data_IF_901142498962
#
_entry.id   IF_901142498962
#
_cell.length_a   1.000
_cell.length_b   1.000
_cell.length_c   1.000
_cell.angle_alpha   90.00
_cell.angle_beta   90.00
_cell.angle_gamma   90.00
#
_symmetry.space_group_name_H-M   'P 1'
#
loop_
_entity.id
_entity.type
_entity.pdbx_description
1 polymer ?
#
# COMPACT_ATOMS: atom_id res chain seq x y z
N UNK A 1 -9.13 44.18 -52.89
CA UNK A 1 -8.52 42.95 -53.26
C UNK A 1 -8.58 41.80 -52.01
N UNK A 2 -8.61 40.92 -52.48
CA UNK A 2 -8.67 40.12 -51.97
C UNK A 2 -7.99 38.70 -52.46
N UNK A 3 -7.01 38.57 -51.51
CA UNK A 3 -5.96 37.23 -52.12
C UNK A 3 -5.93 36.33 -51.52
N UNK A 4 -6.68 35.18 -51.60
CA UNK A 4 -7.05 33.71 -51.70
C UNK A 4 -5.83 33.51 -51.40
N UNK A 5 -5.01 32.74 -50.26
CA UNK A 5 -3.84 32.09 -50.23
C UNK A 5 -4.39 30.18 -50.33
N UNK A 6 -3.88 30.03 -51.37
CA UNK A 6 -4.15 28.64 -51.65
C UNK A 6 -3.42 27.27 -50.45
N UNK A 7 -3.49 27.14 -49.84
CA UNK A 7 -2.68 26.56 -48.55
C UNK A 7 -2.71 25.05 -49.33
N UNK A 8 -1.40 24.27 -49.78
CA UNK A 8 -1.66 23.26 -49.97
C UNK A 8 -1.46 22.58 -48.77
N UNK A 9 -1.89 20.84 -48.92
CA UNK A 9 -1.68 20.11 -47.73
C UNK A 9 -0.22 19.32 -47.87
N UNK A 10 0.69 19.76 -47.09
CA UNK A 10 2.03 19.03 -47.13
C UNK A 10 1.39 17.80 -46.31
N UNK A 11 1.16 16.68 -46.76
CA UNK A 11 1.51 15.82 -46.16
C UNK A 11 2.76 15.13 -45.72
N UNK A 12 3.01 15.54 -44.46
CA UNK A 12 4.52 15.24 -43.54
C UNK A 12 4.71 14.08 -42.97
N UNK A 13 4.96 13.21 -44.14
CA UNK A 13 5.05 11.55 -43.60
C UNK A 13 6.19 11.59 -43.04
N UNK A 14 6.47 11.58 -41.68
CA UNK A 14 7.18 11.43 -40.64
C UNK A 14 7.63 10.11 -40.66
N UNK A 15 9.29 9.90 -41.06
CA UNK A 15 9.42 8.25 -41.59
C UNK A 15 9.52 8.27 -39.80
N UNK A 16 8.35 6.38 -39.46
CA UNK A 16 8.61 5.50 -38.72
C UNK A 16 9.47 5.82 -38.11
N UNK A 17 10.50 5.78 -36.85
CA UNK A 17 11.54 5.46 -36.53
C UNK A 17 11.11 3.94 -35.66
N UNK A 18 11.86 2.86 -35.59
CA UNK A 18 11.71 1.95 -35.23
C UNK A 18 12.35 2.28 -34.25
N UNK A 19 11.73 1.89 -32.74
CA UNK A 19 12.14 2.13 -31.44
C UNK A 19 13.21 0.99 -30.95
N UNK A 20 14.27 0.80 -30.99
CA UNK A 20 15.37 -0.13 -30.81
C UNK A 20 15.37 -0.88 -29.34
N UNK A 21 15.15 -1.63 -29.26
CA UNK A 21 14.87 -2.58 -27.58
C UNK A 21 15.64 -2.52 -27.00
N UNK A 22 17.16 -1.60 -26.91
CA UNK A 22 17.55 -0.95 -25.89
C UNK A 22 17.51 -0.01 -25.59
N UNK A 23 16.51 0.90 -25.84
CA UNK A 23 15.78 2.08 -25.58
C UNK A 23 15.05 1.68 -24.64
N UNK A 24 14.01 0.70 -24.90
CA UNK A 24 12.80 -0.28 -23.98
C UNK A 24 13.41 -0.34 -22.96
N UNK A 25 14.57 -0.86 -22.58
CA UNK A 25 14.68 -2.07 -21.66
C UNK A 25 15.22 -0.79 -20.86
N UNK A 26 16.65 -0.09 -20.88
CA UNK A 26 16.82 0.93 -20.25
C UNK A 26 15.89 1.92 -19.63
N UNK A 27 14.69 2.28 -20.11
CA UNK A 27 13.17 2.95 -19.71
C UNK A 27 13.01 2.23 -18.51
N UNK A 28 12.88 0.99 -18.59
CA UNK A 28 12.33 -0.01 -17.62
C UNK A 28 13.04 -0.07 -15.88
N UNK A 29 14.64 -0.19 -16.58
CA UNK A 29 15.19 -0.61 -15.41
C UNK A 29 15.79 0.87 -14.83
N UNK A 30 15.79 1.55 -15.28
CA UNK A 30 15.83 3.01 -14.56
C UNK A 30 15.27 3.09 -13.69
N UNK A 31 13.99 3.23 -13.08
CA UNK A 31 12.99 3.41 -12.27
C UNK A 31 13.26 2.28 -10.69
N UNK A 32 13.33 1.24 -10.98
CA UNK A 32 14.00 0.09 -10.39
C UNK A 32 15.47 0.19 -9.55
N UNK A 33 16.47 1.10 -10.13
CA UNK A 33 17.71 0.71 -9.88
C UNK A 33 17.62 2.15 -8.73
N UNK A 34 16.88 3.30 -8.98
CA UNK A 34 16.73 4.42 -7.73
C UNK A 34 15.28 3.68 -6.39
N UNK A 35 14.81 2.73 -7.01
CA UNK A 35 14.14 2.28 -5.85
C UNK A 35 14.93 1.47 -4.85
N UNK A 36 16.10 1.00 -5.30
CA UNK A 36 17.13 -0.15 -4.80
C UNK A 36 17.87 -0.08 -3.40
N UNK A 37 18.29 1.24 -3.69
CA UNK A 37 18.97 1.53 -1.91
C UNK A 37 17.51 1.71 -0.89
N UNK A 38 16.41 2.46 -1.34
CA UNK A 38 15.45 2.64 -0.40
C UNK A 38 15.00 1.14 0.19
N UNK A 39 14.52 0.56 -1.37
CA UNK A 39 14.20 -1.51 -0.41
C UNK A 39 15.56 -1.74 0.22
N UNK A 40 16.46 -1.52 -0.05
CA UNK A 40 17.43 -2.56 0.77
C UNK A 40 17.81 -2.10 1.80
N UNK A 41 17.97 -0.72 2.28
CA UNK A 41 17.62 0.06 3.47
C UNK A 41 16.45 -0.34 4.19
N UNK A 42 15.13 -0.50 3.77
CA UNK A 42 13.89 -0.92 4.28
C UNK A 42 13.90 -2.46 4.90
N UNK A 43 14.94 -3.01 3.83
CA UNK A 43 14.85 -4.57 4.04
C UNK A 43 16.21 -4.96 5.21
N UNK A 44 16.89 -4.17 5.06
CA UNK A 44 17.81 -4.44 6.27
C UNK A 44 17.48 -4.00 7.62
N UNK A 45 16.92 -3.25 7.79
CA UNK A 45 16.37 -2.47 8.68
C UNK A 45 15.07 -3.30 9.49
N UNK A 46 14.25 -4.07 8.86
CA UNK A 46 13.28 -4.69 9.01
C UNK A 46 14.04 -6.46 9.57
N UNK A 47 14.27 -6.83 8.07
CA UNK A 47 14.98 -7.95 8.27
C UNK A 47 16.07 -8.52 9.46
N UNK A 48 17.15 -7.24 9.84
CA UNK A 48 18.25 -7.62 10.91
C UNK A 48 17.47 -7.84 12.24
N UNK A 49 16.05 -6.85 12.57
CA UNK A 49 15.95 -7.03 14.05
C UNK A 49 14.94 -8.67 14.09
N UNK A 50 13.82 -8.90 12.77
CA UNK A 50 13.39 -10.13 13.00
C UNK A 50 14.69 -11.25 12.91
N UNK A 51 15.53 -11.62 12.44
CA UNK A 51 16.83 -12.57 12.08
C UNK A 51 16.92 -12.60 13.92
N UNK A 52 17.32 -11.54 14.13
CA UNK A 52 17.68 -11.45 15.48
C UNK A 52 17.18 -12.16 17.13
N UNK A 53 15.57 -11.79 16.72
CA UNK A 53 14.66 -12.05 17.08
C UNK A 53 14.32 -13.63 16.96
N UNK A 54 14.81 -13.93 15.68
CA UNK A 54 14.26 -15.63 15.64
C UNK A 54 15.41 -16.36 16.50
N UNK A 55 17.15 -16.07 16.51
CA UNK A 55 18.21 -16.15 17.04
C UNK A 55 18.07 -16.52 18.24
N UNK A 56 17.31 -15.62 18.99
CA UNK A 56 17.28 -15.63 20.38
C UNK A 56 16.01 -16.57 20.73
N UNK A 57 14.58 -16.63 19.77
CA UNK A 57 13.37 -17.36 19.98
C UNK A 57 14.73 -19.22 20.83
N UNK A 58 15.55 -19.26 19.80
CA UNK A 58 16.23 -20.49 19.97
C UNK A 58 17.06 -20.86 21.37
N UNK A 59 16.96 -19.40 21.83
CA UNK A 59 17.95 -19.72 22.66
C UNK A 59 17.94 -19.48 24.15
N UNK A 60 17.85 -20.24 25.27
CA UNK A 60 17.48 -19.91 26.10
C UNK A 60 17.76 -18.46 27.30
N UNK A 61 16.42 -17.57 26.64
CA UNK A 61 16.87 -16.42 27.55
C UNK A 61 15.90 -16.14 28.48
N UNK A 62 16.71 -16.60 29.92
CA UNK A 62 16.14 -16.81 31.46
C UNK A 62 16.79 -15.66 32.00
N UNK A 63 16.32 -14.76 33.30
CA UNK A 63 17.12 -13.95 34.37
C UNK A 63 18.38 -14.39 34.36
N UNK A 64 18.55 -15.71 34.34
CA UNK A 64 19.77 -16.49 35.09
C UNK A 64 20.79 -16.24 34.03
N UNK A 65 20.67 -16.89 32.96
CA UNK A 65 21.15 -16.86 31.46
C UNK A 65 21.68 -15.36 30.98
N UNK A 66 21.09 -14.75 31.44
CA UNK A 66 21.47 -13.13 31.54
C UNK A 66 22.40 -12.70 32.41
N UNK A 67 22.18 -13.20 33.32
CA UNK A 67 23.29 -12.91 34.40
C UNK A 67 24.38 -13.65 34.53
N UNK A 68 24.83 -14.72 33.58
CA UNK A 68 25.54 -15.86 33.36
C UNK A 68 27.04 -15.52 32.30
N UNK A 69 25.92 -14.42 31.35
CA UNK A 69 26.22 -14.48 29.74
C UNK A 69 26.42 -15.72 29.15
N UNK A 70 25.90 -17.22 29.61
CA UNK A 70 25.52 -18.29 28.73
C UNK A 70 24.14 -18.21 28.49
N UNK A 71 24.27 -18.28 26.74
CA UNK A 71 22.79 -18.48 26.50
C UNK A 71 22.97 -19.84 25.45
N UNK A 72 22.18 -20.96 26.39
CA UNK A 72 22.27 -22.09 25.58
C UNK A 72 21.24 -22.21 24.55
N UNK A 73 22.15 -22.95 23.27
CA UNK A 73 21.33 -23.43 22.37
C UNK A 73 20.54 -24.44 22.68
N UNK A 74 18.44 -24.02 22.96
CA UNK A 74 18.17 -25.00 23.05
C UNK A 74 17.10 -25.84 22.51
N UNK A 75 17.08 -25.34 21.32
CA UNK A 75 16.43 -25.68 19.76
C UNK A 75 15.02 -24.62 20.38
N UNK A 76 13.77 -25.93 19.86
CA UNK A 76 12.33 -25.90 20.39
C UNK A 76 11.93 -26.27 21.89
N UNK A 77 12.59 -26.64 22.78
CA UNK A 77 12.43 -26.43 23.99
C UNK A 77 11.32 -25.11 24.59
N UNK A 78 11.85 -24.07 24.24
CA UNK A 78 11.27 -22.63 24.71
C UNK A 78 9.83 -22.80 24.23
N UNK A 79 9.77 -23.04 22.91
CA UNK A 79 8.26 -23.38 22.46
C UNK A 79 7.35 -24.26 23.22
N UNK A 80 8.01 -25.24 23.57
CA UNK A 80 7.18 -26.45 24.19
C UNK A 80 6.48 -26.17 25.76
N UNK A 81 7.60 -25.14 26.27
CA UNK A 81 7.49 -24.89 27.67
C UNK A 81 6.38 -23.50 27.46
N UNK A 82 6.20 -22.50 26.22
CA UNK A 82 5.55 -21.87 27.02
C UNK A 82 4.23 -21.98 25.84
N UNK A 83 3.96 -23.22 25.38
CA UNK A 83 2.53 -23.73 24.84
C UNK A 83 2.45 -24.84 25.72
N UNK A 84 2.35 -25.06 26.91
CA UNK A 84 2.30 -26.18 27.58
C UNK A 84 1.40 -24.75 28.64
N UNK A 85 2.61 -23.68 28.84
CA UNK A 85 1.47 -22.28 29.86
C UNK A 85 0.49 -21.85 29.60
N UNK A 86 -0.28 -22.57 30.84
CA UNK A 86 -2.03 -22.01 30.78
C UNK A 86 -1.72 -20.84 30.60
N UNK A 87 -1.12 -19.34 31.51
CA UNK A 87 -1.29 -18.10 31.25
C UNK A 87 -1.07 -17.61 30.13
N UNK A 88 0.38 -18.47 29.14
CA UNK A 88 0.27 -18.24 27.51
C UNK A 88 -0.59 -18.24 26.83
N UNK A 89 -1.36 -19.66 26.78
CA UNK A 89 -2.69 -19.91 26.37
C UNK A 89 -3.96 -18.76 26.62
N UNK A 90 -3.82 -18.34 27.82
CA UNK A 90 -5.22 -17.63 28.25
C UNK A 90 -4.64 -16.03 27.38
N UNK A 91 -3.13 -15.79 27.68
CA UNK A 91 -2.91 -14.17 27.13
C UNK A 91 -3.51 -14.11 25.79
N UNK A 92 -3.04 -15.19 24.75
CA UNK A 92 -3.29 -15.29 23.27
C UNK A 92 -4.79 -15.56 23.06
N UNK A 93 -5.20 -16.03 24.05
CA UNK A 93 -6.89 -16.68 23.76
C UNK A 93 -7.89 -14.83 23.87
N UNK A 94 -7.32 -14.46 24.96
CA UNK A 94 -7.71 -12.61 25.22
C UNK A 94 -7.08 -12.27 24.03
N UNK A 95 -5.59 -11.85 23.83
CA UNK A 95 -5.56 -11.26 21.98
C UNK A 95 -6.29 -11.04 21.41
N UNK A 96 -6.61 -12.65 20.52
CA UNK A 96 -7.27 -13.18 19.50
C UNK A 96 -8.14 -13.02 19.55
N UNK A 97 -9.33 -12.93 20.64
CA UNK A 97 -10.86 -12.40 21.06
C UNK A 97 -10.87 -11.38 20.81
N UNK A 98 -10.14 -10.14 21.68
CA UNK A 98 -10.24 -8.59 21.15
C UNK A 98 -10.03 -8.25 19.84
N UNK A 99 -8.92 -8.89 18.99
CA UNK A 99 -8.54 -8.61 17.82
C UNK A 99 -9.32 -8.60 16.87
N UNK A 100 -10.33 -9.97 16.85
CA UNK A 100 -11.62 -10.16 16.51
C UNK A 100 -12.41 -9.22 16.64
N UNK A 101 -12.97 -9.18 17.83
CA UNK A 101 -13.97 -8.25 18.42
C UNK A 101 -13.76 -7.05 17.90
N UNK A 102 -12.31 -6.29 18.24
CA UNK A 102 -12.27 -5.28 16.91
C UNK A 102 -12.07 -5.03 15.71
N UNK A 103 -11.74 -6.27 14.86
CA UNK A 103 -12.16 -6.12 13.49
C UNK A 103 -13.33 -6.35 13.08
N UNK A 104 -14.41 -6.46 13.92
CA UNK A 104 -16.13 -7.28 13.46
C UNK A 104 -16.74 -5.87 14.07
N UNK A 105 -15.95 -5.08 15.12
CA UNK A 105 -16.58 -3.94 14.96
C UNK A 105 -16.42 -3.05 13.91
N UNK A 106 -14.90 -2.62 13.81
CA UNK A 106 -14.97 -2.16 12.55
C UNK A 106 -15.61 -2.25 11.18
N UNK A 107 -15.35 -3.55 10.62
CA UNK A 107 -15.94 -3.72 9.69
C UNK A 107 -17.31 -2.89 9.86
N UNK A 108 -18.59 -3.50 10.51
CA UNK A 108 -19.52 -3.66 11.07
C UNK A 108 -19.99 -2.18 10.60
N UNK A 109 -19.08 -1.23 11.79
CA UNK A 109 -19.50 0.22 11.14
C UNK A 109 -19.24 1.03 9.95
N UNK A 110 -17.94 0.06 9.49
CA UNK A 110 -17.68 0.76 8.21
C UNK A 110 -18.84 0.35 7.45
N UNK A 111 -19.13 -0.86 7.30
CA UNK A 111 -20.26 -1.06 6.13
C UNK A 111 -21.24 -0.36 6.54
N UNK A 112 -21.77 -0.28 7.91
CA UNK A 112 -23.09 0.39 7.65
C UNK A 112 -23.10 1.83 7.81
N UNK A 113 -22.09 2.78 7.77
CA UNK A 113 -21.77 4.12 7.05
C UNK A 113 -21.57 3.74 5.75
N UNK A 114 -21.21 3.28 5.13
CA UNK A 114 -20.82 2.79 3.78
C UNK A 114 -22.33 2.81 2.94
N UNK A 115 -23.19 1.67 3.43
CA UNK A 115 -24.47 1.49 3.15
C UNK A 115 -25.48 3.00 3.25
N UNK A 116 -25.43 3.48 4.57
CA UNK A 116 -25.40 5.08 4.78
C UNK A 116 -25.39 6.50 3.60
N UNK A 117 -23.90 6.51 3.29
CA UNK A 117 -23.84 7.03 2.03
C UNK A 117 -24.52 6.63 0.95
N UNK A 118 -24.33 5.51 0.82
CA UNK A 118 -25.42 5.01 -0.45
C UNK A 118 -26.65 5.08 -0.59
N UNK A 119 -27.36 5.49 0.21
CA UNK A 119 -28.70 5.78 0.30
C UNK A 119 -28.43 7.36 0.20
N UNK A 120 -29.18 8.19 -1.03
CA UNK A 120 -28.75 9.90 -1.37
C UNK A 120 -28.76 10.14 -0.08
N UNK A 121 -27.96 11.07 0.55
CA UNK A 121 -28.03 12.19 1.84
C UNK A 121 -29.04 13.32 1.21
N UNK A 122 -30.24 13.37 1.90
CA UNK A 122 -30.57 14.27 1.10
C UNK A 122 -30.07 15.62 1.83
N UNK A 123 -29.60 15.85 2.69
CA UNK A 123 -28.38 16.84 3.29
C UNK A 123 -27.29 17.34 2.46
N UNK A 124 -26.93 16.15 1.77
CA UNK A 124 -26.32 17.69 0.38
C UNK A 124 -27.03 17.81 -0.14
N UNK A 125 -27.93 19.33 -0.51
CA UNK A 125 -29.21 19.75 -0.85
C UNK A 125 -28.56 19.59 -1.87
N UNK A 126 -29.68 19.17 -3.36
CA UNK A 126 -29.40 19.38 -4.41
C UNK A 126 -28.74 19.84 -5.09
N UNK A 127 -27.62 20.23 -6.06
CA UNK A 127 -27.11 21.17 -6.12
C UNK A 127 -26.21 20.45 -8.11
N UNK A 128 -27.06 19.21 -8.26
CA UNK A 128 -27.61 18.90 -9.88
C UNK A 128 -28.33 17.94 -10.30
N UNK A 129 -29.73 17.87 -10.64
CA UNK A 129 -30.32 16.69 -11.20
C UNK A 129 -29.23 16.32 -12.23
N UNK A 130 -29.81 14.86 -12.53
CA UNK A 130 -28.53 14.99 -13.56
C UNK A 130 -28.34 14.98 -14.86
N UNK A 131 -27.13 14.45 -14.98
CA UNK A 131 -26.47 14.88 -16.84
C UNK A 131 -25.95 15.60 -17.22
N UNK A 132 -26.93 17.19 -16.77
CA UNK A 132 -26.74 18.31 -16.92
C UNK A 132 -25.16 19.30 -16.20
N UNK A 133 -24.97 18.73 -15.58
CA UNK A 133 -23.53 19.64 -14.94
C UNK A 133 -22.54 19.61 -15.22
N UNK A 134 -22.10 18.21 -16.13
CA UNK A 134 -20.96 18.42 -17.07
C UNK A 134 -21.00 19.94 -18.33
N UNK A 135 -21.96 20.15 -18.62
CA UNK A 135 -22.38 20.67 -19.72
C UNK A 135 -22.21 22.34 -19.12
N UNK A 136 -22.83 22.32 -17.83
CA UNK A 136 -22.96 23.92 -17.27
C UNK A 136 -21.37 24.48 -17.13
N UNK A 137 -20.33 23.04 -16.08
CA UNK A 137 -19.15 23.60 -16.09
C UNK A 137 -18.14 24.00 -17.23
N UNK A 138 -18.42 22.82 -18.16
CA UNK A 138 -17.70 23.21 -19.64
C UNK A 138 -18.18 24.45 -20.11
N UNK A 139 -19.49 24.96 -20.32
CA UNK A 139 -19.98 25.72 -21.02
C UNK A 139 -19.54 27.42 -20.32
N UNK A 140 -19.22 27.20 -19.15
CA UNK A 140 -19.04 28.96 -18.35
C UNK A 140 -17.15 29.12 -18.32
N UNK A 141 -16.29 28.27 -18.92
CA UNK A 141 -15.07 28.54 -18.83
C UNK A 141 -14.57 29.01 -20.18
N UNK A 142 -15.07 29.25 -21.47
CA UNK A 142 -15.06 29.55 -22.70
C UNK A 142 -15.08 30.52 -22.96
N UNK A 143 -16.52 31.20 -22.18
CA UNK A 143 -16.72 32.80 -22.31
C UNK A 143 -15.63 33.89 -21.85
N UNK A 144 -14.83 34.15 -21.48
CA UNK A 144 -13.71 34.60 -20.99
C UNK A 144 -12.27 34.33 -21.23
N UNK A 145 -11.92 33.59 -22.24
CA UNK A 145 -10.53 33.90 -22.72
C UNK A 145 -10.82 34.23 -24.37
#
# INVERSE_FOLDING_TARGET
>A
MSTTVKVSPQTSRTPAVKPSRWHVRRRALGPYLFLLPALLFLAIFLLYPIITMLLFSFEQVNVGSLLTGIMPFVGLDNYHTALADPTFIQSVSTSLTFTVACLVFQFTIGFLLALLFQQRLPLVGDACPGHDCLDVAYRGQWHHL
#
